data_IF_311589063529
#
_entry.id   IF_311589063529
#
_cell.length_a   1.000
_cell.length_b   1.000
_cell.length_c   1.000
_cell.angle_alpha   90.00
_cell.angle_beta   90.00
_cell.angle_gamma   90.00
#
_symmetry.space_group_name_H-M   'P 1'
#
loop_
_entity.id
_entity.type
_entity.pdbx_description
1 polymer ?
#
# COMPACT_ATOMS: atom_id res chain seq x y z
N UNK A 1 2.94 10.18 -24.18
CA UNK A 1 3.29 8.82 -23.22
C UNK A 1 2.54 7.69 -23.31
N UNK A 2 1.21 7.77 -23.53
CA UNK A 2 1.18 6.30 -24.08
C UNK A 2 2.04 5.22 -24.45
N UNK A 3 2.82 5.44 -25.54
CA UNK A 3 3.73 4.99 -26.25
C UNK A 3 4.75 4.56 -25.60
N UNK A 4 5.61 5.57 -24.65
CA UNK A 4 6.58 4.91 -23.77
C UNK A 4 5.89 4.29 -22.67
N UNK A 5 4.66 4.63 -21.99
CA UNK A 5 4.08 3.59 -20.78
C UNK A 5 4.29 1.91 -21.54
N UNK A 6 3.67 2.08 -23.06
CA UNK A 6 3.17 0.37 -23.12
C UNK A 6 5.15 -0.29 -23.46
N UNK A 7 6.27 -0.10 -23.69
CA UNK A 7 7.36 -0.60 -23.69
C UNK A 7 8.38 -1.08 -22.06
N UNK A 8 7.37 -0.23 -21.09
CA UNK A 8 8.11 -0.40 -20.00
C UNK A 8 7.63 -1.66 -18.94
N UNK A 9 8.35 -2.48 -18.80
CA UNK A 9 8.17 -4.00 -18.03
C UNK A 9 8.51 -3.58 -16.93
N UNK A 10 8.14 -2.94 -16.07
CA UNK A 10 7.69 -2.38 -14.59
C UNK A 10 6.93 -2.19 -14.14
N UNK A 11 6.84 -3.62 -12.57
CA UNK A 11 5.86 -3.81 -12.12
C UNK A 11 4.83 -2.39 -11.12
N UNK A 12 6.38 -1.42 -10.71
CA UNK A 12 6.21 -0.34 -9.96
C UNK A 12 5.04 0.92 -10.52
N UNK A 13 5.34 0.95 -11.44
CA UNK A 13 4.36 1.68 -12.49
C UNK A 13 3.22 1.40 -12.85
N UNK A 14 2.71 -0.10 -12.59
CA UNK A 14 1.78 -0.51 -13.14
C UNK A 14 0.35 0.40 -12.38
N UNK A 15 0.11 0.44 -11.25
CA UNK A 15 -0.39 1.21 -10.72
C UNK A 15 -0.81 2.94 -11.19
N UNK A 16 -2.25 3.32 -10.84
CA UNK A 16 -2.48 4.54 -11.88
C UNK A 16 -2.10 5.72 -11.47
N UNK A 17 -1.52 6.07 -10.25
CA UNK A 17 -0.70 7.29 -9.68
C UNK A 17 0.52 7.04 -9.85
N UNK A 18 1.28 5.59 -10.06
CA UNK A 18 2.84 5.70 -10.29
C UNK A 18 2.96 5.99 -11.66
N UNK A 19 1.83 5.97 -12.74
CA UNK A 19 2.03 5.62 -14.25
C UNK A 19 1.93 7.34 -14.26
N UNK A 20 0.89 8.08 -13.43
CA UNK A 20 1.00 9.70 -13.69
C UNK A 20 2.22 9.99 -13.02
N UNK A 21 2.67 9.98 -12.32
CA UNK A 21 3.96 10.14 -11.61
C UNK A 21 5.18 9.43 -12.71
N UNK A 22 4.88 9.11 -12.92
CA UNK A 22 6.25 8.50 -14.24
C UNK A 22 5.63 9.25 -15.41
N UNK A 23 4.92 10.11 -15.83
CA UNK A 23 4.34 10.79 -16.93
C UNK A 23 5.10 12.17 -16.92
N UNK A 24 5.11 12.91 -15.81
CA UNK A 24 5.62 14.19 -15.38
C UNK A 24 6.94 13.97 -15.31
N UNK A 25 8.17 12.63 -15.45
CA UNK A 25 9.43 12.29 -15.41
C UNK A 25 9.18 12.27 -16.49
N UNK A 26 9.00 11.79 -17.54
CA UNK A 26 8.78 11.53 -18.93
C UNK A 26 8.78 12.94 -20.03
N UNK A 27 7.81 13.99 -19.44
CA UNK A 27 7.49 15.13 -19.87
C UNK A 27 9.03 15.92 -18.99
N UNK A 28 9.11 16.14 -17.91
CA UNK A 28 10.12 17.09 -17.02
C UNK A 28 11.58 16.21 -18.16
N UNK A 29 11.94 15.21 -18.63
CA UNK A 29 12.97 14.84 -19.09
C UNK A 29 13.11 15.09 -20.58
N UNK A 30 12.04 15.29 -21.60
CA UNK A 30 12.11 15.56 -22.88
C UNK A 30 12.36 17.05 -22.75
N UNK A 31 11.93 17.82 -21.70
CA UNK A 31 12.36 19.30 -21.68
C UNK A 31 13.85 19.66 -21.29
N UNK A 32 14.43 18.81 -20.65
CA UNK A 32 15.58 18.94 -20.08
C UNK A 32 16.59 18.25 -21.37
N UNK A 33 16.06 17.30 -22.70
CA UNK A 33 16.63 16.96 -23.36
C UNK A 33 17.61 15.90 -22.69
N UNK A 34 16.96 15.13 -22.04
CA UNK A 34 17.45 14.03 -21.75
C UNK A 34 17.71 12.82 -23.05
N UNK A 35 18.48 11.84 -23.05
CA UNK A 35 18.39 11.16 -23.82
C UNK A 35 17.41 9.49 -23.61
N UNK A 36 16.85 9.12 -24.59
CA UNK A 36 15.51 8.40 -24.01
C UNK A 36 15.85 7.21 -23.99
N UNK A 37 16.98 6.31 -24.52
CA UNK A 37 17.77 5.24 -23.78
C UNK A 37 17.95 4.79 -22.63
N UNK A 38 18.52 6.61 -21.40
CA UNK A 38 18.74 6.51 -20.52
C UNK A 38 18.20 6.60 -19.63
N UNK A 39 16.89 7.53 -19.88
CA UNK A 39 15.27 7.45 -19.53
C UNK A 39 14.56 6.32 -19.26
N UNK A 40 14.55 5.30 -20.39
CA UNK A 40 14.51 3.66 -20.75
C UNK A 40 15.12 2.75 -19.59
N UNK A 41 16.06 2.96 -19.57
CA UNK A 41 16.85 2.38 -18.95
C UNK A 41 17.07 2.61 -16.94
N UNK A 42 16.95 3.98 -16.69
CA UNK A 42 16.54 4.29 -15.24
C UNK A 42 15.11 3.69 -14.97
N UNK A 43 14.22 4.19 -15.52
CA UNK A 43 12.55 3.63 -15.58
C UNK A 43 12.78 1.69 -15.58
N UNK A 44 13.32 1.15 -15.98
CA UNK A 44 13.48 -0.47 -15.86
C UNK A 44 13.85 -0.48 -14.71
N UNK A 45 15.27 0.08 -14.38
CA UNK A 45 16.18 -0.28 -12.83
C UNK A 45 15.53 0.21 -11.72
N UNK A 46 14.34 0.84 -11.94
CA UNK A 46 13.66 1.39 -10.65
C UNK A 46 13.46 0.49 -9.98
N UNK A 47 13.88 0.07 -8.60
CA UNK A 47 13.36 -0.77 -7.66
C UNK A 47 12.45 -0.17 -7.15
N UNK A 48 11.78 0.94 -7.08
CA UNK A 48 10.51 1.62 -6.32
C UNK A 48 11.28 2.42 -5.16
N UNK A 49 10.64 3.32 -4.05
CA UNK A 49 10.95 3.93 -2.74
C UNK A 49 10.71 2.97 -1.98
N UNK A 50 11.73 3.01 -0.69
CA UNK A 50 11.19 1.98 0.56
C UNK A 50 9.79 2.75 1.10
N UNK A 51 9.26 1.59 1.31
CA UNK A 51 7.93 1.82 1.95
C UNK A 51 6.93 2.57 1.63
N UNK A 52 7.44 2.39 0.02
CA UNK A 52 6.00 2.78 -0.74
C UNK A 52 5.78 2.00 -1.95
N UNK A 53 4.38 1.10 -1.30
CA UNK A 53 4.45 -0.19 -1.73
C UNK A 53 4.99 -0.75 -2.39
N UNK A 54 6.40 -1.37 -1.19
CA UNK A 54 7.53 -1.84 -1.17
C UNK A 54 7.12 -3.28 -1.12
N UNK A 55 6.94 -4.16 -2.42
CA UNK A 55 6.88 -5.95 -1.81
C UNK A 55 8.32 -6.29 -1.18
N UNK A 56 7.82 -6.61 -0.13
CA UNK A 56 8.82 -6.99 0.67
C UNK A 56 9.18 -8.74 0.66
N UNK A 57 8.09 -9.59 0.71
CA UNK A 57 7.95 -10.54 -0.20
C UNK A 57 6.98 -11.31 -0.54
N UNK A 58 7.31 -11.75 -1.74
CA UNK A 58 6.77 -12.54 -2.82
C UNK A 58 7.14 -14.22 -2.92
N UNK A 59 6.14 -15.11 -2.50
CA UNK A 59 6.78 -16.61 -2.49
C UNK A 59 5.55 -17.31 -2.22
N UNK A 60 5.21 -18.01 -3.00
CA UNK A 60 4.07 -18.95 -3.22
C UNK A 60 2.91 -18.01 -3.77
N UNK A 61 1.52 -18.31 -2.44
CA UNK A 61 0.73 -17.32 -2.83
C UNK A 61 0.48 -16.58 -1.70
N UNK A 62 1.76 -16.29 -1.00
CA UNK A 62 1.90 -14.97 -0.34
C UNK A 62 2.76 -14.03 -0.73
N UNK A 63 1.64 -12.73 -0.69
CA UNK A 63 2.55 -11.62 -1.19
C UNK A 63 2.46 -10.55 0.10
N UNK A 64 3.54 -9.78 0.82
CA UNK A 64 3.75 -8.62 1.63
C UNK A 64 4.33 -7.75 1.00
N UNK A 65 3.35 -6.31 1.57
CA UNK A 65 3.97 -4.76 1.00
C UNK A 65 3.64 -4.20 2.03
N UNK A 66 4.72 -3.64 1.72
CA UNK A 66 4.94 -2.31 2.64
C UNK A 66 4.34 -0.91 2.47
N UNK A 67 4.21 -0.27 2.70
CA UNK A 67 3.52 0.69 1.94
C UNK A 67 3.07 2.00 3.62
N UNK A 68 4.30 2.00 4.09
CA UNK A 68 4.33 2.83 5.90
C UNK A 68 3.89 4.39 5.32
N UNK A 69 4.72 5.03 4.00
CA UNK A 69 4.22 5.96 3.52
C UNK A 69 2.92 6.33 3.26
N UNK A 70 2.02 6.00 2.95
CA UNK A 70 0.91 5.82 3.19
C UNK A 70 0.18 6.53 4.32
N UNK A 71 -0.77 7.65 4.22
CA UNK A 71 -0.95 8.48 5.32
C UNK A 71 -2.44 9.36 4.97
N UNK A 72 -3.00 8.73 4.00
CA UNK A 72 -4.61 8.88 4.01
C UNK A 72 -5.50 7.75 3.42
N UNK A 73 -6.91 7.28 3.62
CA UNK A 73 -7.26 6.53 2.57
C UNK A 73 -7.08 6.94 1.28
N UNK A 74 -6.83 7.69 0.61
CA UNK A 74 -6.76 8.16 -1.17
C UNK A 74 -5.47 7.67 -1.52
N UNK A 75 -4.27 7.40 -1.04
CA UNK A 75 -3.16 6.86 -1.31
C UNK A 75 -3.47 5.29 -1.22
N UNK A 76 -4.23 4.52 -0.48
CA UNK A 76 -4.22 2.76 -0.62
C UNK A 76 -4.96 2.56 -1.10
N UNK A 77 -5.86 3.70 -2.14
CA UNK A 77 -7.41 2.95 -3.06
C UNK A 77 -6.12 2.36 -4.14
N UNK A 78 -5.86 2.68 -4.89
CA UNK A 78 -5.15 1.83 -5.88
C UNK A 78 -4.41 0.86 -5.68
N UNK A 79 -3.86 0.26 -4.45
CA UNK A 79 -3.55 -0.97 -3.88
C UNK A 79 -4.45 -1.56 -3.64
N UNK A 80 -5.40 -1.03 -3.11
CA UNK A 80 -6.89 -2.11 -2.39
C UNK A 80 -7.36 -2.57 -3.57
N UNK A 81 -7.58 -1.67 -5.33
CA UNK A 81 -7.93 -2.30 -5.93
C UNK A 81 -7.15 -3.61 -6.27
N UNK A 82 -6.01 -3.09 -6.51
CA UNK A 82 -5.27 -4.16 -7.80
C UNK A 82 -4.85 -5.55 -7.10
N UNK A 83 -5.10 -5.49 -5.90
CA UNK A 83 -4.32 -7.37 -4.89
C UNK A 83 -6.08 -7.81 -4.81
N UNK A 84 -5.24 -8.87 -4.43
CA UNK A 84 -6.74 -9.69 -3.85
C UNK A 84 -6.31 -10.66 -2.43
N UNK A 85 -7.60 -10.81 -1.33
CA UNK A 85 -7.90 -11.52 -0.25
C UNK A 85 -6.88 -10.24 0.76
N UNK A 86 -6.90 -9.86 0.61
CA UNK A 86 -5.98 -8.52 1.51
C UNK A 86 -6.21 -8.23 3.16
N UNK A 87 -5.32 -8.99 3.33
CA UNK A 87 -4.60 -8.30 5.57
C UNK A 87 -4.86 -7.59 5.47
N UNK A 88 -5.28 -6.14 5.33
CA UNK A 88 -5.33 -4.58 5.39
C UNK A 88 -4.90 -4.18 6.72
N UNK A 89 -3.84 -3.80 7.33
CA UNK A 89 -2.95 -3.50 8.38
C UNK A 89 -3.17 -1.72 8.15
N UNK A 90 -4.05 -1.07 8.97
CA UNK A 90 -3.99 0.58 9.31
C UNK A 90 -4.33 0.52 11.16
N UNK A 91 -3.52 2.38 11.07
CA UNK A 91 -3.63 3.02 12.15
C UNK A 91 -2.87 3.58 12.26
N UNK A 92 -2.62 4.90 13.26
CA UNK A 92 -1.98 5.24 13.34
C UNK A 92 -2.73 6.94 13.73
N UNK A 93 -2.71 8.40 13.21
CA UNK A 93 -3.21 9.45 13.21
C UNK A 93 -3.68 9.83 12.33
N UNK A 94 -4.59 9.67 12.05
CA UNK A 94 -5.82 9.93 10.75
C UNK A 94 -5.73 11.74 10.72
N UNK A 95 -6.13 11.63 9.23
CA UNK A 95 -5.83 13.31 8.35
C UNK A 95 -7.43 13.92 9.27
N UNK A 96 -7.56 14.35 9.58
CA UNK A 96 -8.87 15.27 9.44
C UNK A 96 -9.65 15.62 7.79
N UNK A 97 -10.68 15.15 8.30
CA UNK A 97 -11.19 15.59 6.47
C UNK A 97 -11.31 14.00 6.14
N UNK A 98 -10.01 13.56 5.74
CA UNK A 98 -10.03 12.14 5.28
C UNK A 98 -11.52 11.02 4.86
N UNK A 99 -11.67 10.85 3.48
CA UNK A 99 -12.52 10.01 2.82
C UNK A 99 -12.06 8.67 2.51
N UNK A 100 -13.04 7.74 2.89
CA UNK A 100 -12.76 6.25 2.45
C UNK A 100 -13.63 6.05 1.20
N UNK A 101 -13.46 6.37 -0.04
CA UNK A 101 -14.16 5.93 -1.23
C UNK A 101 -13.73 5.23 -1.82
N UNK A 102 -13.57 3.40 -1.72
CA UNK A 102 -13.06 2.70 -2.16
C UNK A 102 -14.88 1.82 -2.49
N UNK A 103 -14.97 1.56 -3.98
CA UNK A 103 -15.80 0.78 -4.49
C UNK A 103 -16.54 -0.41 -3.70
N UNK A 104 -17.73 -0.30 -3.78
CA UNK A 104 -18.14 -1.41 -2.79
C UNK A 104 -18.29 -3.05 -3.75
N UNK A 105 -17.42 -3.33 -4.99
CA UNK A 105 -17.10 -4.46 -5.57
C UNK A 105 -15.98 -4.97 -4.94
N UNK A 106 -15.19 -4.00 -4.03
CA UNK A 106 -13.85 -3.99 -3.62
C UNK A 106 -13.94 -4.65 -2.16
N UNK A 107 -15.24 -4.50 -1.31
CA UNK A 107 -14.67 -4.81 0.27
C UNK A 107 -15.35 -6.30 0.49
N UNK A 108 -15.67 -7.26 -0.37
CA UNK A 108 -15.15 -8.76 0.24
C UNK A 108 -14.23 -9.21 0.11
N UNK A 109 -13.50 -8.57 -0.52
CA UNK A 109 -11.82 -9.32 -0.90
C UNK A 109 -10.53 -8.46 0.30
N UNK A 110 -11.31 -7.83 0.96
CA UNK A 110 -10.20 -7.14 1.74
C UNK A 110 -10.92 -7.15 3.01
N UNK A 111 -10.26 -7.65 4.53
CA UNK A 111 -10.18 -7.89 5.80
C UNK A 111 -9.24 -6.42 6.38
N UNK A 112 -9.85 -5.83 7.16
CA UNK A 112 -9.21 -4.57 7.92
C UNK A 112 -8.41 -5.50 9.23
N UNK A 113 -7.52 -4.92 9.81
CA UNK A 113 -6.57 -5.12 10.88
C UNK A 113 -5.95 -3.87 11.78
N UNK A 114 -7.38 -3.07 12.11
CA UNK A 114 -6.81 -1.64 13.06
C UNK A 114 -6.43 -2.11 14.38
N UNK A 115 -4.88 -1.54 14.19
CA UNK A 115 -3.90 -0.78 15.39
C UNK A 115 -3.92 0.25 15.89
N UNK A 116 -3.20 0.42 17.27
CA UNK A 116 -2.80 1.78 18.00
C UNK A 116 -4.32 2.47 19.05
N UNK A 117 -4.29 3.55 18.88
CA UNK A 117 -4.80 4.47 19.87
C UNK A 117 -6.29 5.00 19.31
N UNK A 118 -6.28 5.23 17.52
CA UNK A 118 -7.45 6.08 17.03
C UNK A 118 -8.35 5.44 16.39
N UNK A 119 -8.38 4.02 16.72
CA UNK A 119 -8.93 2.93 16.39
C UNK A 119 -10.98 3.29 15.89
N UNK A 120 -10.83 4.50 16.84
CA UNK A 120 -12.32 4.92 16.70
C UNK A 120 -12.85 5.50 15.52
N UNK A 121 -11.84 5.63 15.01
CA UNK A 121 -12.05 6.74 13.62
C UNK A 121 -12.20 5.77 12.17
N UNK A 122 -11.23 4.59 12.27
CA UNK A 122 -11.20 3.69 11.37
C UNK A 122 -12.49 2.85 11.51
N UNK A 123 -12.27 2.34 12.33
CA UNK A 123 -14.56 1.69 12.69
C UNK A 123 -15.21 2.82 11.82
N UNK A 124 -15.43 3.64 12.51
CA UNK A 124 -16.56 4.66 11.78
C UNK A 124 -16.41 4.47 10.31
N UNK A 125 -15.63 4.81 9.74
CA UNK A 125 -15.23 5.28 8.27
C UNK A 125 -15.40 3.12 7.59
N UNK A 126 -14.80 1.97 8.11
CA UNK A 126 -15.32 0.89 7.88
C UNK A 126 -16.61 0.22 8.03
N UNK A 127 -17.18 0.35 9.32
CA UNK A 127 -18.43 -0.24 9.60
C UNK A 127 -18.93 -0.38 8.35
N UNK A 128 -20.40 -1.36 8.26
CA UNK A 128 -20.93 -1.77 7.09
C UNK A 128 -20.34 -1.81 5.89
N UNK A 129 -19.11 -1.87 5.39
CA UNK A 129 -18.18 -1.62 4.71
C UNK A 129 -17.42 -3.14 4.13
N UNK A 130 -16.30 -3.04 5.20
CA UNK A 130 -15.27 -3.88 5.13
C UNK A 130 -14.85 -4.35 6.77
N UNK A 131 -15.26 -5.77 6.91
CA UNK A 131 -15.14 -6.67 7.66
C UNK A 131 -13.36 -6.25 8.51
N UNK A 132 -13.76 -5.56 9.82
CA UNK A 132 -12.07 -4.99 10.73
C UNK A 132 -12.29 -6.05 12.00
N UNK A 133 -11.27 -5.75 12.82
CA UNK A 133 -10.54 -6.43 13.54
C UNK A 133 -9.83 -5.70 14.48
N UNK A 134 -10.19 -5.30 15.47
CA UNK A 134 -9.22 -4.12 16.37
C UNK A 134 -8.09 -4.90 17.10
N UNK A 135 -6.78 -4.51 17.39
CA UNK A 135 -5.69 -4.44 17.91
C UNK A 135 -5.16 -3.72 18.69
N UNK A 136 -4.29 -3.65 20.19
CA UNK A 136 -3.43 -2.74 20.89
C UNK A 136 -2.48 -2.43 19.99
N UNK A 137 -1.45 -3.10 19.43
CA UNK A 137 -0.44 -2.45 18.57
C UNK A 137 -0.32 -3.66 17.27
N UNK A 138 0.75 -3.03 16.57
CA UNK A 138 0.82 -3.64 15.40
C UNK A 138 0.83 -5.34 15.28
N UNK A 139 1.90 -5.73 16.17
CA UNK A 139 2.09 -7.07 16.56
C UNK A 139 1.57 -7.72 16.62
N UNK A 140 0.35 -7.63 17.51
CA UNK A 140 -0.83 -8.69 17.52
C UNK A 140 -1.51 -8.62 16.29
N UNK A 141 -1.71 -7.35 15.57
CA UNK A 141 -2.61 -7.52 14.48
C UNK A 141 -1.66 -8.33 13.58
N UNK A 142 -0.28 -8.37 13.16
CA UNK A 142 0.06 -9.20 12.07
C UNK A 142 0.36 -11.01 12.81
N UNK A 143 0.39 -10.77 14.18
CA UNK A 143 0.35 -12.42 14.84
C UNK A 143 -1.32 -12.90 14.43
N UNK A 144 -2.24 -11.71 14.31
CA UNK A 144 -3.58 -13.15 13.84
C UNK A 144 -3.76 -12.67 12.62
N UNK A 145 -3.41 -12.38 11.78
CA UNK A 145 -3.25 -12.39 10.06
C UNK A 145 -2.81 -13.82 10.06
N UNK A 146 -1.17 -13.73 10.49
CA UNK A 146 -0.80 -15.07 10.55
C UNK A 146 -1.35 -16.35 10.83
N UNK A 147 -1.84 -16.32 11.74
CA UNK A 147 -2.71 -17.05 12.08
C UNK A 147 -4.43 -17.56 11.34
N UNK A 148 -5.09 -16.57 10.61
CA UNK A 148 -5.49 -16.63 9.58
C UNK A 148 -5.43 -17.04 9.11
N UNK A 149 -4.04 -16.83 7.88
CA UNK A 149 -3.40 -17.46 6.55
C UNK A 149 -3.21 -18.97 6.65
N UNK A 150 -2.52 -19.21 7.72
CA UNK A 150 -2.06 -20.99 8.20
C UNK A 150 -3.38 -21.80 8.17
N UNK A 151 -4.70 -20.98 8.57
CA UNK A 151 -6.10 -21.64 8.61
C UNK A 151 -6.48 -22.05 7.18
N UNK A 152 -6.33 -20.89 6.26
CA UNK A 152 -6.62 -20.77 4.94
C UNK A 152 -6.02 -21.10 3.98
N UNK A 153 -6.03 -22.19 3.10
CA UNK A 153 -4.99 -22.33 2.09
C UNK A 153 -5.69 -21.15 0.81
N UNK A 154 -5.99 -19.90 0.51
CA UNK A 154 -6.61 -19.42 -0.36
C UNK A 154 -5.70 -19.16 -1.81
N UNK A 155 -5.86 -19.46 -3.08
CA UNK A 155 -5.15 -19.38 -3.70
C UNK A 155 -3.95 -17.97 -4.27
N UNK A 156 -4.36 -17.06 -3.35
CA UNK A 156 -3.66 -16.10 -3.62
C UNK A 156 -3.76 -15.00 -2.12
N UNK A 157 -2.73 -14.41 -1.62
CA UNK A 157 -3.26 -14.12 0.11
C UNK A 157 -2.24 -12.58 0.21
N UNK A 158 -2.54 -11.36 0.30
CA UNK A 158 -1.97 -9.68 0.34
C UNK A 158 -1.47 -9.89 1.99
N UNK A 159 -0.60 -9.36 2.54
CA UNK A 159 -0.80 -8.37 3.91
C UNK A 159 0.21 -7.39 3.55
N UNK A 160 -1.28 -6.29 3.61
CA UNK A 160 -0.95 -5.06 2.98
C UNK A 160 -0.63 -3.66 3.71
N UNK A 161 0.62 -3.40 4.36
CA UNK A 161 1.08 -2.30 5.39
C UNK A 161 0.82 -1.11 5.21
N UNK A 162 -0.62 -0.37 4.96
CA UNK A 162 -0.62 0.85 4.64
C UNK A 162 -1.42 1.14 5.29
N UNK A 163 -0.81 2.30 6.30
CA UNK A 163 -1.36 2.69 7.90
C UNK A 163 -2.66 3.57 7.63
N UNK A 164 -2.60 4.28 6.15
CA UNK A 164 -4.05 5.40 6.06
C UNK A 164 -3.83 6.80 7.13
N UNK A 165 -2.67 7.08 7.71
CA UNK A 165 -2.35 7.57 8.84
C UNK A 165 -0.99 8.27 8.75
N UNK A 166 -0.49 9.39 9.74
CA UNK A 166 0.52 9.75 9.93
C UNK A 166 1.04 8.48 11.52
N UNK A 167 2.44 8.49 11.65
CA UNK A 167 2.93 7.66 12.63
C UNK A 167 3.56 8.02 14.29
N UNK A 168 3.23 9.43 14.18
CA UNK A 168 3.77 10.08 15.25
C UNK A 168 3.30 10.13 16.82
N UNK A 169 2.55 8.90 16.42
CA UNK A 169 1.81 8.01 17.72
C UNK A 169 2.54 7.06 17.96
N UNK A 170 3.21 6.73 17.89
CA UNK A 170 4.06 5.35 17.95
C UNK A 170 5.52 5.38 17.20
N UNK A 171 6.26 5.96 16.19
CA UNK A 171 6.83 6.41 15.96
C UNK A 171 7.63 7.40 15.50
N UNK A 172 8.56 7.26 15.41
CA UNK A 172 9.42 8.77 14.83
C UNK A 172 9.17 9.62 13.65
N UNK A 173 8.92 8.67 12.33
CA UNK A 173 8.34 8.99 11.30
C UNK A 173 7.95 8.00 10.66
N UNK A 174 7.45 8.04 9.23
CA UNK A 174 6.90 6.70 8.37
C UNK A 174 7.93 6.03 7.67
N UNK A 175 9.49 6.31 7.71
CA UNK A 175 10.26 5.13 7.77
C UNK A 175 10.72 4.65 8.63
N UNK A 176 10.48 4.69 10.22
CA UNK A 176 10.88 4.26 11.22
C UNK A 176 9.85 3.05 10.82
N UNK A 177 8.66 3.44 11.23
CA UNK A 177 7.24 3.02 11.15
C UNK A 177 7.60 1.53 9.88
N UNK A 178 8.09 1.75 9.19
CA UNK A 178 8.27 0.83 7.92
C UNK A 178 9.45 -0.12 7.87
N UNK A 179 10.48 0.21 8.88
CA UNK A 179 11.17 -0.12 9.04
C UNK A 179 10.98 -1.08 10.13
N UNK A 180 10.13 -0.99 11.12
CA UNK A 180 9.63 -1.68 11.94
C UNK A 180 8.68 -2.54 11.67
N UNK A 181 7.67 -2.41 10.75
CA UNK A 181 7.29 -3.45 10.26
C UNK A 181 7.95 -4.47 9.66
N UNK A 182 9.38 -4.21 8.87
CA UNK A 182 10.23 -5.08 7.99
C UNK A 182 10.97 -6.10 9.20
N UNK A 183 10.73 -6.27 10.12
CA UNK A 183 11.15 -7.16 11.02
C UNK A 183 10.87 -7.68 11.56
#
# INVERSE_FOLDING_TARGET
IEKYLKNIDNNYFLTETNKENLSFVIELSKKLNFKNDLLFKAVQDFKGLKYRQQIIYKKNNLTIINDSKSTSFSSSIGILKKNSNIYWLLGGIHKKGDKFNLSKKYFKKIKAFIYGKNKKFFNKKLNGKIKYKNFYNLNDALKNIFIQIKKKKLSQQTILFSPCAASFDSFKNFEDRGFYFNK
#
